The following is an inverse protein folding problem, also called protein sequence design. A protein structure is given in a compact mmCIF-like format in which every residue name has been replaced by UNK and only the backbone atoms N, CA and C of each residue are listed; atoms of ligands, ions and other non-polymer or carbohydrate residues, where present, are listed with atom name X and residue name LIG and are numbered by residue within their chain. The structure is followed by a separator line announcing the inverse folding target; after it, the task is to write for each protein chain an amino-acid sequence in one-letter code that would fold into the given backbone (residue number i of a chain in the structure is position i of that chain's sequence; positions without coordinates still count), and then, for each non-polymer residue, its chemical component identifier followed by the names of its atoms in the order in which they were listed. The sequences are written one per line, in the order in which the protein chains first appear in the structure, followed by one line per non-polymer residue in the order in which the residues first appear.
data_IF_111773192512
#
_entry.id   IF_111773192512
#
_cell.length_a   1.000
_cell.length_b   1.000
_cell.length_c   1.000
_cell.angle_alpha   90.00
_cell.angle_beta   90.00
_cell.angle_gamma   90.00
#
_symmetry.space_group_name_H-M   'P 1'
#
loop_
_entity.id
_entity.type
_entity.pdbx_description
1 polymer ?
#
# COMPACT_ATOMS: atom_id res chain seq x y z
N UNK A 1 -41.64 38.51 -14.69
CA UNK A 1 -40.92 38.51 -13.37
C UNK A 1 -41.68 37.28 -12.49
N UNK A 2 -40.91 36.49 -12.37
CA UNK A 2 -41.28 35.34 -11.29
C UNK A 2 -40.36 34.23 -10.44
N UNK A 3 -40.10 34.93 -9.39
CA UNK A 3 -38.90 34.59 -8.51
C UNK A 3 -38.74 33.20 -8.44
N UNK A 4 -37.39 32.77 -8.29
CA UNK A 4 -36.94 31.28 -8.14
C UNK A 4 -36.51 31.86 -6.55
N UNK A 5 -36.79 30.61 -5.99
CA UNK A 5 -36.41 30.44 -4.69
C UNK A 5 -35.40 29.98 -4.55
N UNK A 6 -33.78 30.36 -4.33
CA UNK A 6 -32.97 29.36 -4.01
C UNK A 6 -33.24 28.64 -2.42
N UNK A 7 -32.71 27.29 -2.30
CA UNK A 7 -33.14 26.43 -1.15
C UNK A 7 -31.71 26.30 -0.78
N UNK A 8 -31.25 27.05 0.03
CA UNK A 8 -29.53 26.69 0.61
C UNK A 8 -30.20 25.72 1.97
N UNK A 9 -30.04 24.47 1.80
CA UNK A 9 -29.70 23.83 3.00
C UNK A 9 -28.67 23.76 3.77
N UNK A 10 -28.99 24.44 4.97
CA UNK A 10 -27.96 23.73 6.16
C UNK A 10 -27.98 23.00 7.00
N UNK A 11 -27.26 22.11 6.95
CA UNK A 11 -27.15 20.46 7.75
C UNK A 11 -26.59 20.76 8.91
N UNK A 12 -27.64 20.57 10.14
CA UNK A 12 -27.50 20.79 11.47
C UNK A 12 -26.60 19.40 12.08
N UNK A 13 -25.16 19.69 11.61
CA UNK A 13 -24.54 18.90 13.04
C UNK A 13 -25.34 17.90 14.29
N UNK A 14 -25.75 17.30 14.30
CA UNK A 14 -26.29 16.38 15.48
C UNK A 14 -25.48 15.06 15.84
N UNK A 15 -24.76 15.08 16.86
CA UNK A 15 -24.30 13.77 17.44
C UNK A 15 -24.04 12.71 16.89
N UNK A 16 -22.50 12.44 16.67
CA UNK A 16 -21.82 11.79 16.48
C UNK A 16 -21.75 11.11 17.72
N UNK A 17 -22.64 9.98 18.15
CA UNK A 17 -22.45 8.93 18.72
C UNK A 17 -21.26 8.20 18.88
N UNK A 18 -20.31 8.42 19.67
CA UNK A 18 -18.96 7.06 19.34
C UNK A 18 -19.70 5.83 20.00
N UNK A 19 -20.81 4.91 18.75
CA UNK A 19 -21.15 3.74 19.28
C UNK A 19 -20.40 2.52 19.36
N UNK A 20 -20.26 1.68 20.60
CA UNK A 20 -19.56 0.55 20.17
C UNK A 20 -20.16 -0.30 18.94
N UNK A 21 -18.30 -0.93 18.55
CA UNK A 21 -19.11 -1.96 17.22
C UNK A 21 -20.79 -2.50 17.27
N UNK A 22 -21.94 -2.01 16.72
CA UNK A 22 -23.38 -2.82 16.69
C UNK A 22 -23.26 -3.76 15.56
N UNK A 23 -23.39 -4.60 15.83
CA UNK A 23 -23.63 -6.16 14.63
C UNK A 23 -24.76 -5.55 13.82
N UNK A 24 -24.71 -5.11 12.78
CA UNK A 24 -26.01 -4.82 12.05
C UNK A 24 -26.24 -5.80 10.94
N UNK A 25 -26.98 -6.29 11.31
CA UNK A 25 -27.92 -7.51 10.02
C UNK A 25 -27.75 -6.93 8.62
N UNK A 26 -27.26 -7.62 7.65
CA UNK A 26 -27.43 -7.27 6.28
C UNK A 26 -29.18 -6.76 6.06
N UNK A 27 -30.06 -7.41 6.53
CA UNK A 27 -31.85 -7.04 6.43
C UNK A 27 -31.83 -5.89 7.10
N UNK A 28 -31.14 -5.84 7.39
CA UNK A 28 -31.74 -4.22 8.67
C UNK A 28 -30.94 -3.05 7.52
N UNK A 29 -29.93 -3.30 6.30
CA UNK A 29 -29.45 -2.13 5.72
C UNK A 29 -30.00 -1.21 4.93
N UNK A 30 -30.61 -0.22 4.71
CA UNK A 30 -31.37 0.84 3.91
C UNK A 30 -30.49 0.97 2.89
N UNK A 31 -29.50 1.76 3.08
CA UNK A 31 -29.04 2.40 2.34
C UNK A 31 -26.84 2.21 2.90
N UNK A 32 -26.24 2.19 2.22
CA UNK A 32 -24.69 2.88 2.22
C UNK A 32 -23.93 3.77 1.56
N UNK A 33 -23.11 4.67 2.43
CA UNK A 33 -22.81 5.63 0.60
C UNK A 33 -21.28 6.49 1.51
N UNK A 34 -20.80 7.02 0.29
CA UNK A 34 -19.48 7.80 0.92
C UNK A 34 -19.98 9.27 0.98
N UNK A 35 -19.62 9.37 2.11
CA UNK A 35 -19.98 11.26 2.63
C UNK A 35 -18.18 12.05 2.33
N UNK A 36 -18.38 12.81 1.62
CA UNK A 36 -17.22 13.67 1.68
C UNK A 36 -17.16 15.70 1.37
N UNK A 37 -16.79 16.06 1.65
CA UNK A 37 -16.96 17.60 1.54
C UNK A 37 -16.46 18.15 -0.21
N UNK A 38 -17.09 18.74 -0.78
CA UNK A 38 -16.94 19.19 -2.34
C UNK A 38 -15.64 20.57 -2.73
N UNK A 39 -15.87 21.28 -1.05
CA UNK A 39 -14.78 22.22 -1.17
C UNK A 39 -13.30 21.62 -0.82
N UNK A 40 -12.92 20.36 -0.42
CA UNK A 40 -11.54 20.44 -0.63
C UNK A 40 -10.84 20.05 -1.69
N UNK A 41 -9.54 20.23 -1.54
CA UNK A 41 -8.53 19.75 -2.52
C UNK A 41 -8.85 18.74 -3.08
N UNK A 42 -9.97 18.28 -4.44
CA UNK A 42 -9.95 16.92 -4.81
C UNK A 42 -9.47 16.85 -6.41
N UNK A 43 -8.30 16.84 -6.21
CA UNK A 43 -7.63 16.25 -7.53
C UNK A 43 -6.13 15.65 -7.50
N UNK A 44 -5.86 14.88 -8.13
CA UNK A 44 -5.03 13.50 -8.16
C UNK A 44 -3.92 13.44 -7.33
N UNK A 45 -3.50 12.50 -6.38
CA UNK A 45 -3.01 12.63 -5.03
C UNK A 45 -3.25 13.35 -4.22
N UNK A 46 -3.91 14.11 -4.96
CA UNK A 46 -3.99 15.15 -3.14
C UNK A 46 -5.34 13.93 -2.64
N UNK A 47 -4.63 14.46 -0.94
CA UNK A 47 -4.92 13.79 0.27
C UNK A 47 -6.63 14.61 0.61
N UNK A 48 -7.67 14.16 1.01
CA UNK A 48 -9.00 14.53 1.32
C UNK A 48 -9.69 13.57 2.60
N UNK A 49 -10.84 14.11 3.27
CA UNK A 49 -11.21 13.34 4.62
C UNK A 49 -12.57 12.94 4.00
N UNK A 50 -12.80 11.89 3.76
CA UNK A 50 -14.15 11.23 3.53
C UNK A 50 -15.05 10.32 4.70
N UNK A 51 -15.87 10.61 4.71
CA UNK A 51 -16.92 8.89 6.36
C UNK A 51 -17.67 7.92 4.97
N UNK A 52 -17.67 6.80 5.23
CA UNK A 52 -18.61 5.90 5.13
C UNK A 52 -19.51 5.81 5.78
N UNK A 53 -20.85 6.02 5.54
CA UNK A 53 -21.88 6.00 6.60
C UNK A 53 -23.25 4.40 5.94
N UNK A 54 -23.96 4.28 6.98
CA UNK A 54 -24.61 3.07 6.69
C UNK A 54 -25.83 3.47 7.25
N UNK A 55 -27.24 3.79 6.62
CA UNK A 55 -28.35 3.75 7.41
C UNK A 55 -29.20 2.21 7.34
N UNK A 56 -29.75 2.21 8.48
CA UNK A 56 -30.99 1.19 8.77
C UNK A 56 -32.23 2.08 8.22
N UNK A 57 -33.12 0.35 8.02
CA UNK A 57 -34.41 0.91 7.66
C UNK A 57 -35.21 1.49 8.37
N UNK A 58 -35.15 1.91 10.19
CA UNK A 58 -35.65 2.55 10.89
C UNK A 58 -34.92 4.14 11.00
N UNK A 59 -34.59 4.70 10.40
CA UNK A 59 -33.81 5.88 9.61
C UNK A 59 -32.26 6.21 10.39
N UNK A 60 -31.66 4.99 11.48
CA UNK A 60 -30.73 5.49 11.95
C UNK A 60 -29.14 5.33 11.13
N UNK A 61 -28.25 6.56 11.52
CA UNK A 61 -27.39 6.41 10.93
C UNK A 61 -26.09 5.99 11.61
N UNK A 62 -25.44 5.36 10.69
CA UNK A 62 -24.12 4.95 11.53
C UNK A 62 -22.61 5.21 10.68
N UNK A 63 -21.81 5.97 11.36
CA UNK A 63 -20.36 5.85 10.93
C UNK A 63 -19.76 4.64 10.97
N UNK A 64 -18.92 4.06 9.62
CA UNK A 64 -18.16 2.61 9.59
C UNK A 64 -17.03 2.47 8.80
N UNK A 65 -16.47 3.70 9.22
CA UNK A 65 -15.47 3.77 8.77
C UNK A 65 -14.04 2.82 9.44
N UNK A 66 -14.69 2.51 10.82
CA UNK A 66 -13.39 1.84 11.40
C UNK A 66 -14.52 0.54 11.84
N UNK A 67 -15.20 -0.35 10.81
CA UNK A 67 -15.97 -1.46 11.18
C UNK A 67 -15.52 -2.38 10.38
N UNK A 68 -14.79 -3.95 10.81
CA UNK A 68 -14.70 -4.63 10.52
C UNK A 68 -15.30 -5.79 9.32
N UNK A 69 -16.66 -5.37 9.69
CA UNK A 69 -17.39 -5.64 8.41
C UNK A 69 -17.76 -4.90 7.30
N UNK A 70 -17.39 -3.74 7.45
CA UNK A 70 -17.12 -3.24 5.80
C UNK A 70 -15.82 -3.14 5.28
N UNK A 71 -15.88 -3.63 3.82
CA UNK A 71 -14.77 -3.25 2.98
C UNK A 71 -15.18 -2.33 1.93
N UNK A 72 -14.12 -1.68 1.47
CA UNK A 72 -14.28 -1.03 1.17
C UNK A 72 -12.85 -0.80 -0.36
N UNK A 73 -13.64 -0.93 -1.42
CA UNK A 73 -12.67 -1.10 -2.79
C UNK A 73 -12.56 -0.18 -3.81
N UNK A 74 -11.67 0.04 -4.68
CA UNK A 74 -11.42 1.12 -5.79
C UNK A 74 -10.25 1.24 -6.33
N UNK A 75 -10.35 1.30 -7.78
CA UNK A 75 -9.65 1.52 -8.53
C UNK A 75 -8.68 2.94 -8.15
N UNK A 76 -9.53 4.26 -8.58
CA UNK A 76 -9.50 5.37 -8.01
C UNK A 76 -9.30 6.09 -7.13
N UNK A 77 -9.29 5.40 -6.28
CA UNK A 77 -9.28 6.20 -4.53
C UNK A 77 -8.42 4.82 -3.58
N UNK A 78 -7.71 5.08 -2.75
CA UNK A 78 -6.81 4.81 -1.94
C UNK A 78 -6.97 5.48 -0.43
N UNK A 79 -7.68 4.35 0.71
CA UNK A 79 -7.48 4.48 1.84
C UNK A 79 -6.41 4.80 2.71
N UNK A 80 -5.53 5.89 3.35
CA UNK A 80 -4.67 6.02 3.69
C UNK A 80 -4.57 5.63 5.50
N UNK A 81 -4.15 3.99 5.49
CA UNK A 81 -4.15 3.96 7.08
C UNK A 81 -6.06 3.88 7.38
N UNK A 82 -6.10 3.56 8.55
CA UNK A 82 -7.18 3.26 9.79
C UNK A 82 -7.86 4.67 10.10
N UNK A 83 -7.26 5.91 8.86
CA UNK A 83 -7.72 7.20 9.02
C UNK A 83 -9.50 7.47 8.46
N UNK A 84 -10.33 8.45 8.55
CA UNK A 84 -10.89 9.27 7.75
C UNK A 84 -9.93 9.90 6.51
N UNK A 85 -8.99 9.46 5.97
CA UNK A 85 -8.29 10.23 5.22
C UNK A 85 -8.01 9.22 3.81
N UNK A 86 -8.52 9.88 2.50
CA UNK A 86 -8.48 9.19 1.75
C UNK A 86 -7.53 9.76 0.51
N UNK A 87 -6.31 9.22 -0.18
CA UNK A 87 -5.74 9.84 -1.63
C UNK A 87 -6.94 9.53 -3.12
N UNK A 88 -6.95 10.48 -4.31
CA UNK A 88 -7.50 9.77 -5.50
C UNK A 88 -5.98 9.50 -6.14
N UNK A 89 -6.16 8.50 -6.66
CA UNK A 89 -5.13 7.85 -7.59
C UNK A 89 -5.84 7.71 -9.07
N UNK A 90 -6.56 7.95 -9.32
CA UNK A 90 -7.08 7.87 -10.77
C UNK A 90 -6.40 7.89 -11.22
N UNK A 91 -6.39 7.12 -12.67
CA UNK A 91 -5.55 7.44 -14.32
C UNK A 91 -6.72 6.90 -15.22
N UNK A 92 -7.05 8.53 -15.26
CA UNK A 92 -7.84 9.18 -16.24
C UNK A 92 -7.75 8.83 -17.61
N UNK A 93 -8.77 8.35 -18.60
CA UNK A 93 -8.69 8.08 -19.72
C UNK A 93 -9.15 9.07 -20.77
N UNK A 94 -9.51 10.01 -20.15
CA UNK A 94 -10.01 11.23 -20.74
C UNK A 94 -9.61 12.46 -20.27
N UNK A 95 -9.63 14.13 -20.21
CA UNK A 95 -9.88 15.26 -19.44
C UNK A 95 -11.08 15.70 -18.68
N UNK A 96 -12.27 14.56 -19.22
CA UNK A 96 -13.80 14.50 -18.71
C UNK A 96 -14.19 13.22 -17.23
N UNK A 97 -13.03 12.81 -17.70
CA UNK A 97 -13.14 11.31 -16.72
C UNK A 97 -13.24 12.19 -15.69
N UNK A 98 -13.90 12.78 -14.64
CA UNK A 98 -13.58 13.52 -13.41
C UNK A 98 -14.63 12.58 -12.39
N UNK A 99 -15.07 11.27 -12.25
CA UNK A 99 -15.17 10.82 -11.57
C UNK A 99 -14.50 9.74 -10.90
N UNK A 100 -14.13 9.24 -9.61
CA UNK A 100 -14.17 8.05 -8.91
C UNK A 100 -14.53 7.70 -8.62
N UNK A 101 -14.85 5.88 -9.07
CA UNK A 101 -15.74 5.04 -8.71
C UNK A 101 -15.07 4.34 -7.15
N UNK A 102 -16.07 3.87 -6.71
CA UNK A 102 -16.09 3.01 -5.14
C UNK A 102 -16.83 2.28 -5.09
N UNK A 103 -16.34 0.97 -4.54
CA UNK A 103 -17.48 -0.34 -3.78
C UNK A 103 -17.22 -0.48 -2.70
N UNK A 104 -18.48 -0.37 -1.88
CA UNK A 104 -18.68 -0.10 -0.04
C UNK A 104 -19.63 -1.80 -0.08
N UNK A 105 -19.12 -2.70 0.61
CA UNK A 105 -19.15 -3.54 0.98
C UNK A 105 -19.51 -4.25 2.44
N UNK A 106 -21.00 -4.07 3.06
CA UNK A 106 -20.92 -5.08 4.30
C UNK A 106 -20.83 -6.81 4.42
N UNK A 107 -20.32 -6.87 5.11
CA UNK A 107 -20.60 -8.66 5.04
C UNK A 107 -21.19 -8.93 6.56
N UNK A 108 -22.04 -9.69 7.12
CA UNK A 108 -22.44 -10.47 8.52
C UNK A 108 -22.50 -11.47 7.98
N UNK A 109 -22.35 -12.61 8.69
CA UNK A 109 -22.12 -13.67 8.91
C UNK A 109 -22.36 -14.23 7.10
N UNK A 110 -22.96 -14.41 6.51
CA UNK A 110 -22.70 -15.29 4.99
C UNK A 110 -23.59 -14.32 4.12
N UNK A 111 -24.63 -13.14 4.85
CA UNK A 111 -24.75 -12.18 4.18
C UNK A 111 -23.88 -10.82 3.82
N UNK A 112 -24.06 -10.44 2.33
CA UNK A 112 -23.36 -8.86 1.88
C UNK A 112 -24.54 -8.30 1.65
N UNK A 113 -24.14 -6.94 1.52
CA UNK A 113 -25.10 -5.75 1.15
C UNK A 113 -23.64 -5.47 0.37
N UNK A 114 -24.03 -4.81 -0.74
CA UNK A 114 -22.91 -4.21 -1.74
C UNK A 114 -23.89 -2.75 -2.47
N UNK A 115 -22.82 -1.51 -2.22
CA UNK A 115 -23.44 -0.64 -3.34
C UNK A 115 -22.45 0.19 -4.10
N UNK A 116 -22.40 0.91 -4.76
CA UNK A 116 -21.67 1.66 -5.51
C UNK A 116 -21.95 3.01 -5.52
N UNK A 117 -20.71 3.71 -5.85
CA UNK A 117 -20.22 5.36 -5.45
C UNK A 117 -19.81 6.01 -6.20
N UNK A 118 -19.49 7.18 -5.70
CA UNK A 118 -18.57 7.91 -6.40
C UNK A 118 -17.97 9.70 -5.98
N UNK A 119 -16.85 9.68 -6.25
CA UNK A 119 -16.21 11.15 -5.73
C UNK A 119 -16.25 11.72 -7.22
N UNK A 120 -16.57 13.09 -7.31
CA UNK A 120 -16.44 14.44 -8.37
C UNK A 120 -15.36 14.67 -7.74
N UNK A 121 -14.24 15.04 -8.81
CA UNK A 121 -13.15 15.79 -8.82
C UNK A 121 -13.77 17.16 -8.77
N UNK A 122 -12.97 18.16 -8.49
CA UNK A 122 -12.93 19.43 -8.50
C UNK A 122 -11.67 20.12 -9.15
N UNK A 123 -10.87 19.76 -9.50
CA UNK A 123 -9.22 19.54 -9.75
C UNK A 123 -9.24 20.91 -8.92
N UNK A 124 -9.27 20.97 -7.61
CA UNK A 124 -8.82 21.84 -6.80
C UNK A 124 -7.55 21.45 -5.83
N UNK A 125 -6.26 22.05 -5.77
CA UNK A 125 -4.99 22.19 -4.90
C UNK A 125 -4.01 21.31 -6.28
N UNK A 126 -3.25 21.21 -5.34
CA UNK A 126 -1.68 20.34 -6.11
C UNK A 126 -2.32 18.83 -7.41
N UNK A 127 -1.80 18.59 -8.61
CA UNK A 127 -1.80 17.74 -9.04
C UNK A 127 -0.23 16.68 -9.11
N UNK A 128 -0.67 15.50 -7.96
CA UNK A 128 0.12 14.61 -8.08
C UNK A 128 0.17 13.56 -8.88
N UNK A 129 1.00 13.16 -9.82
CA UNK A 129 1.02 12.01 -10.74
C UNK A 129 2.00 11.23 -10.07
N UNK A 130 1.52 9.97 -9.52
CA UNK A 130 2.08 8.90 -9.12
C UNK A 130 2.55 7.72 -9.98
N UNK A 131 3.58 7.79 -10.40
CA UNK A 131 3.78 6.54 -11.20
C UNK A 131 5.24 6.24 -10.71
N UNK A 132 5.28 5.85 -9.66
CA UNK A 132 6.32 5.25 -8.68
C UNK A 132 5.83 3.44 -8.74
N UNK A 133 7.42 3.26 -8.22
CA UNK A 133 7.46 1.29 -8.70
C UNK A 133 6.53 0.73 -7.35
N UNK A 134 6.16 -0.43 -7.18
CA UNK A 134 5.19 -1.00 -5.93
C UNK A 134 6.93 -0.76 -5.10
N UNK A 135 6.41 -1.28 -4.14
CA UNK A 135 7.81 -1.72 -2.69
C UNK A 135 7.48 -2.98 -2.63
N UNK A 136 8.48 -3.46 -2.51
CA UNK A 136 8.69 -5.08 -2.49
C UNK A 136 8.09 -5.45 -0.69
N UNK A 137 7.64 -7.00 -0.59
CA UNK A 137 7.23 -7.14 0.56
C UNK A 137 8.24 -7.60 1.42
N UNK A 138 7.96 -7.60 3.03
CA UNK A 138 8.95 -8.44 3.81
C UNK A 138 8.86 -9.98 4.09
N UNK A 139 10.09 -10.68 4.50
CA UNK A 139 10.12 -11.80 4.75
C UNK A 139 9.25 -11.61 6.34
N UNK A 140 8.61 -12.85 6.50
CA UNK A 140 7.95 -12.82 8.01
C UNK A 140 9.28 -13.63 8.81
N UNK A 141 9.23 -12.96 9.96
CA UNK A 141 10.22 -13.26 11.17
C UNK A 141 9.98 -14.97 11.28
N UNK A 142 10.19 -15.89 11.50
CA UNK A 142 10.03 -17.25 12.15
C UNK A 142 9.84 -17.19 13.23
N UNK A 143 9.34 -17.99 13.93
CA UNK A 143 9.33 -18.52 15.03
C UNK A 143 10.38 -19.50 15.80
N UNK A 144 10.85 -19.23 17.17
CA UNK A 144 11.63 -19.97 17.81
C UNK A 144 11.12 -21.09 17.80
N UNK A 145 11.85 -22.35 17.82
CA UNK A 145 11.26 -23.63 18.17
C UNK A 145 11.17 -23.96 19.54
N UNK A 146 10.70 -24.98 20.38
CA UNK A 146 11.23 -25.21 21.33
C UNK A 146 11.32 -26.64 21.42
N UNK A 147 11.40 -27.78 22.43
CA UNK A 147 11.91 -29.12 22.33
C UNK A 147 10.34 -29.39 22.93
N UNK A 148 9.92 -30.53 21.48
CA UNK A 148 8.60 -31.12 21.53
C UNK A 148 8.43 -31.64 22.69
N UNK A 149 6.79 -31.75 22.92
CA UNK A 149 6.45 -32.52 24.39
C UNK A 149 6.57 -33.76 24.25
N UNK A 150 6.34 -34.39 23.36
CA UNK A 150 6.40 -36.52 23.11
C UNK A 150 7.83 -36.78 22.99
N UNK A 151 8.30 -36.12 21.54
CA UNK A 151 9.97 -36.03 21.59
C UNK A 151 11.06 -35.64 22.60
N UNK A 152 12.59 -36.15 21.87
CA UNK A 152 13.71 -35.72 22.67
C UNK A 152 14.22 -34.86 22.03
N UNK A 153 14.67 -35.10 21.04
CA UNK A 153 14.96 -34.04 20.00
C UNK A 153 14.84 -32.67 20.25
N UNK A 154 15.42 -31.54 20.21
CA UNK A 154 15.06 -29.97 19.82
C UNK A 154 14.53 -30.41 18.35
N UNK A 155 13.40 -29.31 17.98
CA UNK A 155 12.96 -29.25 16.34
C UNK A 155 14.18 -27.64 16.02
N UNK A 156 14.24 -28.44 14.69
CA UNK A 156 14.78 -27.08 13.83
C UNK A 156 14.21 -26.12 13.36
N UNK A 157 14.80 -24.56 14.01
CA UNK A 157 14.41 -23.11 13.28
C UNK A 157 13.54 -23.18 12.07
N UNK A 158 12.52 -22.93 11.85
CA UNK A 158 12.44 -22.43 10.50
C UNK A 158 12.76 -21.02 9.81
N UNK A 159 12.98 -21.74 7.87
CA UNK A 159 14.04 -20.50 7.70
C UNK A 159 13.34 -19.10 7.42
N UNK A 160 14.12 -18.26 7.45
CA UNK A 160 13.36 -16.87 7.24
C UNK A 160 12.72 -17.07 5.74
N UNK A 161 11.55 -16.23 5.22
CA UNK A 161 11.67 -16.00 3.73
C UNK A 161 12.33 -14.85 3.42
N UNK A 162 12.65 -14.98 1.89
CA UNK A 162 13.20 -13.38 1.09
C UNK A 162 11.98 -12.83 1.25
N UNK A 163 13.36 -11.39 1.27
CA UNK A 163 11.63 -9.91 0.96
C UNK A 163 11.59 -10.15 -0.65
N UNK A 164 10.83 -9.59 -1.35
CA UNK A 164 10.64 -9.29 -2.62
C UNK A 164 11.22 -8.17 -3.53
N UNK A 165 11.97 -7.99 -4.16
CA UNK A 165 12.67 -6.91 -5.07
C UNK A 165 11.30 -5.58 -5.31
N UNK A 166 11.60 -4.41 -4.83
CA UNK A 166 10.40 -3.35 -4.76
C UNK A 166 10.84 -3.29 -6.78
N UNK A 167 9.39 -3.04 -7.33
CA UNK A 167 9.12 -2.54 -8.73
C UNK A 167 9.87 -1.27 -9.33
N UNK A 168 9.93 -1.40 -10.77
CA UNK A 168 10.53 -0.17 -10.91
C UNK A 168 9.74 1.04 -11.39
N UNK A 169 9.69 1.78 -11.51
CA UNK A 169 8.89 3.23 -12.48
C UNK A 169 9.46 2.93 -13.97
N UNK A 170 8.28 3.28 -14.77
CA UNK A 170 8.49 3.51 -16.10
C UNK A 170 8.94 4.70 -16.23
N UNK A 171 9.28 5.21 -18.11
CA UNK A 171 9.44 5.55 -18.63
C UNK A 171 8.54 6.65 -19.51
N UNK A 172 8.17 7.83 -18.97
CA UNK A 172 7.18 8.44 -19.22
C UNK A 172 7.70 9.78 -20.56
N UNK A 173 6.60 10.17 -20.96
CA UNK A 173 6.57 11.21 -21.97
C UNK A 173 5.38 12.21 -21.23
N UNK A 174 5.17 13.37 -21.15
CA UNK A 174 4.43 14.45 -20.71
C UNK A 174 4.59 15.78 -21.24
N UNK A 175 3.12 15.66 -21.76
CA UNK A 175 2.67 17.41 -22.69
C UNK A 175 1.98 18.01 -21.71
N UNK A 176 2.29 19.43 -21.44
CA UNK A 176 1.68 20.23 -20.53
C UNK A 176 1.23 21.33 -20.98
N UNK A 177 0.12 22.34 -21.05
CA UNK A 177 0.18 23.30 -21.50
C UNK A 177 -1.09 24.37 -20.99
N UNK A 178 -1.91 25.06 -21.06
CA UNK A 178 -2.61 25.99 -20.20
C UNK A 178 -3.82 26.38 -21.35
N UNK A 179 -4.87 26.23 -20.79
CA UNK A 179 -5.98 26.93 -21.77
C UNK A 179 -7.42 27.35 -20.60
N UNK A 180 -7.43 28.20 -20.93
CA UNK A 180 -8.60 29.01 -19.56
C UNK A 180 -7.45 29.17 -18.18
N UNK A 181 -8.53 29.03 -17.08
CA UNK A 181 -8.05 28.96 -16.02
C UNK A 181 -7.95 27.71 -15.49
N UNK A 182 -7.41 26.54 -16.46
CA UNK A 182 -6.92 25.07 -16.21
C UNK A 182 -5.81 25.07 -16.67
N UNK A 183 -4.30 24.01 -16.13
CA UNK A 183 -3.47 23.50 -16.76
C UNK A 183 -3.76 22.19 -17.05
N UNK A 184 -3.65 21.72 -18.30
CA UNK A 184 -3.62 19.90 -18.78
C UNK A 184 -2.42 19.22 -18.27
N UNK A 185 -2.32 17.88 -18.60
CA UNK A 185 -0.93 17.08 -18.86
C UNK A 185 -1.66 16.19 -18.89
N UNK A 186 -1.20 15.59 -20.66
CA UNK A 186 -1.07 14.31 -21.26
C UNK A 186 -0.07 13.97 -20.95
N UNK A 187 0.05 12.06 -20.77
CA UNK A 187 0.70 11.43 -20.07
C UNK A 187 1.07 10.51 -20.78
N UNK A 188 2.14 9.99 -21.31
CA UNK A 188 1.94 8.19 -22.01
C UNK A 188 3.50 8.19 -21.60
N UNK A 189 3.05 6.62 -21.35
CA UNK A 189 4.15 5.56 -20.98
C UNK A 189 4.89 5.34 -22.36
N UNK A 190 6.32 5.30 -22.38
CA UNK A 190 7.50 5.08 -23.70
C UNK A 190 7.60 3.49 -23.81
N UNK A 191 7.28 3.43 -25.34
CA UNK A 191 7.31 2.19 -25.73
C UNK A 191 6.14 1.02 -25.12
N UNK A 192 5.08 1.51 -24.66
CA UNK A 192 3.91 1.01 -23.96
C UNK A 192 2.78 1.42 -25.17
N UNK A 193 2.11 -0.17 -25.02
CA UNK A 193 0.39 -0.10 -25.86
C UNK A 193 -0.32 -0.12 -24.87
N UNK A 194 0.07 0.43 -23.83
CA UNK A 194 -1.15 1.28 -22.76
C UNK A 194 -1.49 2.36 -23.47
N UNK A 195 -3.04 3.12 -22.67
CA UNK A 195 -3.34 4.17 -23.41
C UNK A 195 -3.02 5.36 -22.41
N UNK A 196 -2.53 5.80 -23.19
CA UNK A 196 -2.69 7.17 -22.29
C UNK A 196 -3.12 8.01 -20.91
N UNK A 197 -2.52 8.61 -20.45
CA UNK A 197 -3.38 9.24 -19.17
C UNK A 197 -3.76 10.94 -19.11
N UNK A 198 -4.46 11.31 -18.47
CA UNK A 198 -5.26 12.36 -18.63
C UNK A 198 -5.31 13.51 -17.58
N UNK A 199 -4.29 14.21 -16.85
CA UNK A 199 -4.85 14.97 -15.97
C UNK A 199 -4.86 16.35 -16.03
N UNK A 200 -6.03 17.47 -15.37
CA UNK A 200 -5.98 18.68 -15.71
C UNK A 200 -6.22 19.46 -13.39
N UNK A 201 -6.03 20.67 -14.14
CA UNK A 201 -5.57 20.92 -12.55
C UNK A 201 -5.79 22.43 -12.58
N UNK A 202 -7.14 23.65 -11.47
CA UNK A 202 -6.83 24.86 -11.81
C UNK A 202 -5.65 25.44 -11.60
N UNK A 203 -5.30 26.50 -12.61
CA UNK A 203 -3.76 27.45 -12.51
C UNK A 203 -3.92 28.10 -11.06
N UNK A 204 -2.59 28.20 -11.13
CA UNK A 204 -1.78 28.46 -9.38
C UNK A 204 -1.89 27.38 -8.35
N UNK A 205 -1.67 26.51 -8.81
CA UNK A 205 -1.67 25.14 -8.19
C UNK A 205 -0.18 24.50 -8.75
N UNK A 206 0.66 23.87 -8.06
CA UNK A 206 1.79 22.98 -8.44
C UNK A 206 1.37 21.76 -8.68
N UNK A 207 2.52 20.94 -9.61
CA UNK A 207 3.02 19.72 -10.43
C UNK A 207 3.91 19.00 -9.50
N UNK A 208 2.97 17.45 -8.61
CA UNK A 208 4.65 16.64 -8.74
C UNK A 208 4.35 15.29 -9.41
N UNK A 209 5.55 15.02 -9.94
CA UNK A 209 5.59 13.69 -10.81
C UNK A 209 6.48 12.51 -9.89
N UNK A 210 6.00 11.46 -9.24
CA UNK A 210 6.78 11.05 -8.38
C UNK A 210 7.09 9.39 -9.44
N UNK A 211 8.08 9.19 -10.02
CA UNK A 211 8.84 8.07 -10.73
C UNK A 211 9.61 7.09 -10.07
N UNK A 212 9.71 7.12 -8.77
CA UNK A 212 10.33 6.51 -7.73
C UNK A 212 10.22 5.34 -7.80
N UNK A 213 11.27 4.95 -7.73
CA UNK A 213 11.59 3.01 -7.91
C UNK A 213 11.06 2.73 -6.14
N UNK A 214 10.22 1.40 -6.56
CA UNK A 214 9.75 0.68 -5.02
C UNK A 214 10.98 0.53 -4.57
N UNK A 215 11.32 0.19 -3.25
CA UNK A 215 11.76 -0.03 -2.05
C UNK A 215 11.87 -1.62 -2.17
N UNK A 216 13.21 -2.39 -1.72
CA UNK A 216 12.56 -4.08 -1.47
C UNK A 216 12.23 -4.24 -0.78
N UNK A 217 12.07 -5.23 -0.23
CA UNK A 217 11.52 -5.86 1.28
C UNK A 217 12.33 -6.18 2.28
N UNK A 218 12.28 -6.21 3.29
CA UNK A 218 13.41 -6.95 3.97
C UNK A 218 13.81 -8.38 4.20
N UNK A 219 14.61 -9.68 4.04
CA UNK A 219 14.38 -10.37 4.59
C UNK A 219 14.28 -11.23 6.04
N UNK A 220 13.16 -12.22 5.99
CA UNK A 220 12.67 -12.47 7.13
C UNK A 220 13.75 -13.24 7.88
N UNK A 221 13.36 -13.15 9.68
CA UNK A 221 15.01 -14.15 10.42
C UNK A 221 14.29 -15.55 10.31
N UNK A 222 15.31 -16.50 10.21
CA UNK A 222 14.96 -17.70 10.57
C UNK A 222 15.26 -18.11 12.30
N UNK A 223 14.39 -18.92 12.88
CA UNK A 223 13.86 -19.17 13.93
C UNK A 223 14.68 -20.06 14.38
N UNK A 224 15.11 -19.65 15.76
CA UNK A 224 15.87 -20.92 16.68
C UNK A 224 15.77 -22.07 16.55
N UNK A 225 16.78 -23.30 16.69
CA UNK A 225 16.57 -24.46 17.09
C UNK A 225 16.12 -24.83 18.46
N UNK A 226 15.55 -26.16 18.85
CA UNK A 226 15.17 -25.92 20.08
C UNK A 226 16.30 -26.91 20.73
N UNK A 227 15.95 -26.56 22.23
CA UNK A 227 17.00 -27.63 23.16
C UNK A 227 16.75 -29.24 22.91
N UNK A 228 17.26 -30.07 23.31
CA UNK A 228 17.37 -31.39 23.15
C UNK A 228 17.00 -31.74 24.79
N UNK A 229 16.13 -32.26 24.88
CA UNK A 229 15.96 -33.21 26.48
C UNK A 229 17.27 -33.88 27.30
N UNK A 230 17.60 -33.56 28.32
CA UNK A 230 18.28 -34.02 28.84
C UNK A 230 17.59 -35.94 29.47
N UNK A 231 19.45 -36.29 29.73
CA UNK A 231 18.77 -37.94 29.68
C UNK A 231 18.21 -37.66 31.44
N UNK A 232 17.38 -39.35 31.75
CA UNK A 232 16.75 -39.30 32.79
C UNK A 232 16.34 -40.77 32.94
N UNK A 233 15.76 -41.09 33.73
CA UNK A 233 15.76 -42.51 34.22
C UNK A 233 14.04 -42.61 34.80
N UNK A 234 13.26 -43.65 34.32
CA UNK A 234 11.53 -43.47 33.73
C UNK A 234 11.18 -44.57 33.96
N UNK A 235 10.16 -45.26 35.12
CA UNK A 235 9.76 -46.22 35.25
C UNK A 235 10.91 -47.66 34.87
N UNK A 236 12.15 -47.72 35.60
CA UNK A 236 13.90 -48.16 35.08
C UNK A 236 14.07 -48.38 33.78
N UNK A 237 13.54 -47.30 33.23
CA UNK A 237 13.94 -47.54 31.77
C UNK A 237 14.93 -46.64 31.47
N UNK A 238 16.13 -46.02 31.32
CA UNK A 238 16.67 -44.37 30.38
C UNK A 238 16.72 -44.56 29.38
N UNK A 239 16.18 -43.43 29.52
CA UNK A 239 15.96 -42.53 28.48
C UNK A 239 16.98 -41.72 27.76
N UNK A 240 16.88 -42.04 26.55
CA UNK A 240 18.27 -41.33 25.72
C UNK A 240 18.32 -39.75 25.48
N UNK A 241 19.30 -39.25 25.21
CA UNK A 241 19.42 -37.71 25.30
C UNK A 241 18.81 -37.17 24.47
N UNK A 242 18.45 -35.69 24.07
CA UNK A 242 17.70 -35.47 22.97
C UNK A 242 19.44 -34.66 21.98
N UNK A 243 19.16 -34.42 21.19
CA UNK A 243 19.84 -33.76 19.99
C UNK A 243 19.42 -32.49 20.21
N UNK A 244 20.36 -31.97 19.71
CA UNK A 244 19.84 -29.93 19.18
C UNK A 244 19.08 -30.06 17.91
N UNK A 245 18.22 -29.13 17.99
CA UNK A 245 17.64 -28.34 16.64
C UNK A 245 18.52 -27.41 16.10
N UNK A 246 18.89 -27.44 14.76
CA UNK A 246 19.23 -26.73 13.59
C UNK A 246 18.86 -24.71 14.23
N UNK A 247 19.31 -23.63 13.75
CA UNK A 247 18.84 -22.74 13.77
C UNK A 247 18.21 -22.45 12.33
N UNK A 248 17.49 -21.86 12.29
CA UNK A 248 16.60 -21.54 10.38
C UNK A 248 18.02 -20.31 9.91
N UNK A 249 18.17 -21.16 8.80
CA UNK A 249 18.54 -19.39 7.73
C UNK A 249 17.60 -18.16 7.55
N UNK A 250 18.17 -16.98 7.73
CA UNK A 250 17.42 -16.07 7.47
C UNK A 250 17.33 -15.93 5.87
N UNK A 251 16.26 -15.16 5.31
CA UNK A 251 16.06 -14.64 4.13
C UNK A 251 16.93 -13.82 3.95
N UNK A 252 16.89 -13.55 2.36
CA UNK A 252 17.25 -12.38 1.37
C UNK A 252 16.43 -11.22 1.24
N UNK A 253 16.99 -9.88 1.88
CA UNK A 253 16.34 -8.88 1.09
C UNK A 253 16.22 -8.86 -0.53
N UNK A 254 15.26 -8.11 -0.70
CA UNK A 254 15.22 -7.82 -1.88
C UNK A 254 15.99 -6.82 -2.67
N UNK A 255 16.20 -6.15 -3.79
CA UNK A 255 16.64 -5.33 -4.01
C UNK A 255 15.85 -3.66 -4.24
N UNK A 256 15.95 -2.49 -5.14
CA UNK A 256 15.09 -1.64 -4.81
C UNK A 256 15.11 -1.72 -6.58
N UNK A 257 13.89 -0.75 -7.06
CA UNK A 257 13.87 -1.17 -8.19
C UNK A 257 13.78 0.44 -9.14
N UNK A 258 14.45 0.38 -10.11
CA UNK A 258 15.14 1.72 -10.72
C UNK A 258 13.35 3.09 -10.67
N UNK A 259 14.29 4.30 -10.90
CA UNK A 259 13.46 5.34 -10.71
C UNK A 259 13.36 5.23 -12.54
N UNK A 260 12.36 5.96 -13.14
CA UNK A 260 11.72 6.20 -14.18
C UNK A 260 12.72 7.60 -14.70
N UNK A 261 12.15 7.80 -16.21
CA UNK A 261 12.78 8.84 -16.82
C UNK A 261 11.54 9.57 -17.40
N UNK A 262 11.63 10.95 -17.33
CA UNK A 262 10.59 11.36 -18.08
C UNK A 262 11.00 12.75 -18.50
N UNK A 263 10.72 12.54 -19.96
CA UNK A 263 10.45 13.66 -21.07
C UNK A 263 9.31 14.63 -20.64
N UNK A 264 9.67 16.11 -20.25
CA UNK A 264 8.73 17.17 -20.53
C UNK A 264 8.43 17.78 -21.37
N UNK A 265 7.47 18.15 -21.81
CA UNK A 265 7.05 19.41 -22.97
C UNK A 265 6.12 20.37 -22.43
N UNK A 266 6.67 21.46 -21.93
CA UNK A 266 5.88 22.75 -21.57
C UNK A 266 5.67 23.47 -22.47
N UNK A 267 4.38 23.72 -23.08
CA UNK A 267 4.22 24.88 -23.67
C UNK A 267 4.52 26.22 -23.26
N UNK A 268 4.86 26.79 -24.61
CA UNK A 268 5.34 28.31 -23.67
C UNK A 268 4.18 28.90 -23.30
N UNK A 269 2.96 28.84 -23.79
CA UNK A 269 1.40 29.52 -22.69
C UNK A 269 1.49 29.08 -21.16
N UNK A 270 2.36 28.12 -20.62
CA UNK A 270 2.08 27.22 -19.54
C UNK A 270 3.51 27.07 -18.93
N UNK A 271 4.70 27.91 -19.22
CA UNK A 271 5.97 28.12 -19.22
C UNK A 271 5.87 28.51 -17.44
N UNK A 272 5.79 29.07 -16.80
CA UNK A 272 5.68 29.63 -15.46
C UNK A 272 5.40 28.73 -14.76
N UNK A 273 4.32 27.39 -15.23
CA UNK A 273 4.53 26.11 -14.32
C UNK A 273 5.82 25.21 -14.06
N UNK A 274 6.79 25.69 -14.63
CA UNK A 274 8.31 25.06 -14.35
C UNK A 274 8.47 25.59 -12.93
N UNK A 275 8.58 26.66 -12.63
CA UNK A 275 8.78 27.20 -10.91
C UNK A 275 7.65 26.32 -10.19
N UNK A 276 6.87 25.95 -10.60
CA UNK A 276 5.89 25.24 -9.54
C UNK A 276 6.16 23.70 -9.44
N UNK A 277 6.65 23.13 -10.47
CA UNK A 277 7.54 21.44 -10.85
C UNK A 277 8.07 21.21 -10.04
N UNK A 278 7.67 19.70 -9.30
CA UNK A 278 8.32 19.01 -8.80
C UNK A 278 8.98 17.49 -9.42
N UNK A 279 9.65 16.85 -9.05
CA UNK A 279 10.10 15.90 -9.57
C UNK A 279 10.72 14.94 -8.87
N UNK A 280 10.50 13.51 -8.61
CA UNK A 280 10.69 12.40 -7.98
C UNK A 280 11.28 11.23 -8.80
N UNK A 281 12.37 11.10 -9.35
CA UNK A 281 13.35 9.92 -10.00
C UNK A 281 13.95 9.22 -8.92
N UNK A 282 14.01 9.04 -7.67
CA UNK A 282 14.92 8.32 -7.11
C UNK A 282 14.85 6.93 -7.08
N UNK A 283 16.05 5.49 -7.49
CA UNK A 283 15.61 4.52 -7.43
C UNK A 283 15.67 3.97 -6.03
N UNK A 284 14.68 3.02 -5.53
CA UNK A 284 14.41 2.34 -4.55
C UNK A 284 15.59 1.97 -3.79
N UNK A 285 15.09 1.72 -2.27
CA UNK A 285 16.57 1.40 -1.67
C UNK A 285 16.17 -0.29 -1.76
N UNK A 286 17.53 -0.87 -1.44
CA UNK A 286 17.20 -2.32 -0.58
C UNK A 286 16.80 -2.61 0.60
N UNK A 287 16.30 -3.95 0.41
CA UNK A 287 15.80 -4.34 1.75
C UNK A 287 16.93 -5.00 2.59
N UNK A 288 16.60 -4.87 4.14
CA UNK A 288 17.75 -5.46 4.48
C UNK A 288 17.83 -7.26 4.82
N UNK A 289 19.03 -7.47 5.13
CA UNK A 289 19.02 -9.27 5.17
C UNK A 289 18.39 -9.81 6.56
N UNK A 290 18.17 -10.93 6.54
CA UNK A 290 17.44 -11.98 7.61
C UNK A 290 18.28 -11.96 8.11
N UNK A 291 18.20 -12.16 9.55
CA UNK A 291 19.25 -12.99 10.32
C UNK A 291 19.20 -14.31 10.31
N UNK A 292 20.00 -15.45 10.28
CA UNK A 292 19.96 -16.78 11.12
C UNK A 292 19.65 -16.80 12.59
N UNK A 293 19.07 -17.66 12.79
CA UNK A 293 18.24 -18.18 14.03
C UNK A 293 19.60 -18.79 14.93
N UNK A 294 19.54 -19.33 16.25
CA UNK A 294 20.64 -20.13 16.96
C UNK A 294 20.04 -21.02 16.96
N UNK A 295 21.27 -22.16 17.06
CA UNK A 295 21.33 -23.56 17.31
C UNK A 295 20.43 -23.74 18.46
N UNK A 296 20.29 -24.79 18.84
CA UNK A 296 19.94 -25.20 20.07
C UNK A 296 21.17 -25.96 20.94
N UNK A 297 20.59 -26.48 22.25
CA UNK A 297 21.59 -26.43 22.83
C UNK A 297 21.25 -28.33 23.07
N UNK A 298 22.39 -29.55 22.77
CA UNK A 298 22.18 -30.83 23.11
C UNK A 298 21.88 -31.03 24.86
N UNK A 299 20.90 -31.77 24.67
CA UNK A 299 20.48 -32.16 25.96
C UNK A 299 21.47 -32.89 27.27
N UNK A 300 21.60 -32.96 28.68
CA UNK A 300 22.85 -33.20 29.25
C UNK A 300 22.87 -34.71 29.76
N UNK A 301 23.87 -35.91 29.16
CA UNK A 301 23.86 -37.10 29.25
C UNK A 301 23.88 -37.05 31.11
N UNK A 302 23.52 -38.60 31.37
CA UNK A 302 23.58 -39.03 32.79
C UNK A 302 24.95 -39.98 32.25
N UNK A 303 25.50 -40.54 33.87
CA UNK A 303 26.79 -41.32 33.60
C UNK A 303 26.65 -42.69 33.00
N UNK A 304 27.27 -42.59 31.79
CA UNK A 304 27.41 -44.09 30.61
C UNK A 304 26.62 -43.87 29.61
N UNK A 305 26.10 -42.59 29.47
CA UNK A 305 24.99 -42.68 28.42
C UNK A 305 25.62 -41.39 27.32
N UNK A 306 25.69 -41.88 26.24
CA UNK A 306 26.12 -41.21 25.04
C UNK A 306 25.57 -39.96 24.66
N UNK A 307 26.12 -38.86 24.74
CA UNK A 307 26.20 -36.75 24.52
C UNK A 307 24.93 -36.97 23.42
N UNK A 308 24.04 -36.01 23.48
CA UNK A 308 23.28 -35.53 22.42
C UNK A 308 23.92 -34.47 21.39
N UNK A 309 23.89 -34.66 19.57
CA UNK A 309 24.62 -34.21 18.83
C UNK A 309 24.15 -32.64 18.51
N UNK A 310 25.17 -31.60 18.95
CA UNK A 310 24.88 -30.31 18.31
C UNK A 310 24.06 -29.69 16.95
N UNK A 311 23.25 -29.13 17.34
CA UNK A 311 22.66 -28.30 16.09
C UNK A 311 23.84 -27.32 15.43
N UNK A 312 23.51 -26.64 14.03
CA UNK A 312 24.12 -25.81 13.30
C UNK A 312 23.44 -24.37 13.75
N UNK A 313 24.31 -22.99 13.86
CA UNK A 313 23.31 -22.09 13.88
C UNK A 313 23.13 -21.54 12.20
N UNK A 314 21.77 -21.09 11.63
CA UNK A 314 21.51 -20.53 10.70
C UNK A 314 22.42 -19.93 10.41
N UNK A 315 22.55 -19.03 8.85
CA UNK A 315 23.00 -18.57 7.86
C UNK A 315 22.11 -17.13 7.64
N UNK A 316 23.30 -16.19 7.70
CA UNK A 316 22.41 -14.61 7.56
C UNK A 316 22.11 -15.10 6.27
N UNK A 317 21.03 -13.99 5.80
CA UNK A 317 21.05 -13.89 4.25
C UNK A 317 21.75 -12.65 3.46
N UNK A 318 21.59 -12.35 2.76
CA UNK A 318 22.35 -10.79 1.76
C UNK A 318 21.55 -10.11 1.34
N UNK A 319 21.29 -8.95 1.53
CA UNK A 319 21.11 -7.44 1.22
C UNK A 319 20.55 -7.24 -0.13
N UNK A 320 19.90 -6.62 -0.47
CA UNK A 320 19.64 -6.58 -2.24
C UNK A 320 20.35 -5.27 -2.57
N UNK A 321 20.10 -5.19 -4.13
CA UNK A 321 20.82 -3.23 -4.24
C UNK A 321 20.12 -2.75 -4.30
N UNK A 322 20.44 -1.56 -4.39
CA UNK A 322 19.95 -0.01 -4.58
C UNK A 322 19.24 0.08 -5.80
N UNK A 323 18.27 0.64 -5.92
CA UNK A 323 17.67 0.60 -7.77
C UNK A 323 18.80 1.82 -7.84
N UNK A 324 18.50 2.41 -9.36
CA UNK A 324 19.13 3.37 -10.33
C UNK A 324 18.44 4.72 -10.15
N UNK A 325 18.56 5.42 -9.86
CA UNK A 325 17.89 6.81 -10.30
C UNK A 325 17.54 7.20 -11.90
N UNK A 326 16.37 7.28 -12.22
CA UNK A 326 16.29 8.20 -13.19
C UNK A 326 16.45 9.60 -13.49
N UNK A 327 16.31 9.78 -14.76
CA UNK A 327 16.27 11.19 -15.20
C UNK A 327 15.31 12.27 -15.45
N UNK A 328 15.44 13.12 -15.34
CA UNK A 328 13.76 14.39 -16.57
C UNK A 328 14.76 15.13 -17.23
N UNK A 329 14.51 15.50 -18.43
CA UNK A 329 14.48 15.81 -19.00
C UNK A 329 13.12 17.10 -19.51
N UNK A 330 13.45 18.51 -19.52
CA UNK A 330 12.31 19.67 -19.49
C UNK A 330 12.68 19.90 -20.82
N UNK A 331 11.36 20.69 -21.23
CA UNK A 331 11.50 21.31 -22.74
C UNK A 331 10.39 22.75 -22.69
N UNK A 332 10.49 23.67 -22.90
CA UNK A 332 9.85 24.43 -23.09
C UNK A 332 9.55 25.07 -24.66
N UNK A 333 8.57 24.76 -25.17
CA UNK A 333 8.46 25.12 -26.75
C UNK A 333 6.97 25.36 -27.13
N UNK A 334 6.74 25.64 -28.34
CA UNK A 334 5.20 25.89 -28.78
C UNK A 334 5.22 24.39 -29.78
N UNK A 335 3.99 23.98 -29.01
CA UNK A 335 3.76 22.96 -29.74
C UNK A 335 1.30 22.50 -30.35
N UNK A 336 1.46 21.89 -30.78
CA UNK A 336 -0.19 22.13 -31.49
C UNK A 336 -0.88 20.92 -30.37
N UNK A 337 -1.07 21.38 -29.22
CA UNK A 337 -2.04 20.67 -27.83
C UNK A 337 -3.60 20.22 -28.44
N UNK A 338 -3.74 20.40 -29.68
CA UNK A 338 -5.14 19.67 -30.12
C UNK A 338 -5.00 18.53 -30.35
N UNK A 339 -4.23 17.91 -30.69
CA UNK A 339 -3.93 16.49 -30.95
C UNK A 339 -3.94 15.27 -29.86
N UNK A 340 -3.79 15.86 -28.58
CA UNK A 340 -3.58 15.65 -27.28
C UNK A 340 -5.39 15.40 -26.81
N UNK A 341 -6.02 16.10 -26.95
CA UNK A 341 -7.15 16.46 -26.56
C UNK A 341 -8.51 15.61 -26.93
N UNK A 342 -8.37 14.73 -28.10
CA UNK A 342 -9.12 13.57 -28.60
C UNK A 342 -9.27 12.50 -28.37
#
# INVERSE_FOLDING_TARGET
MKNTFYWIGLVLFLGTSCSSLKNIKVSQIEAIWFEYSPNQNLNNGSKFEGEILLQTYDGKQHEMSKNSNLSFSSPDIRRSGNSKSFILVKKSNSFVDDKCYLTLKYTHRDETYEQKDSVIMNFRGPLNILYNGANGINGKHQRNRGTPLLWRDGKDGEHGPNGTDGGSSKNYTAHVWKQEDMIFVYSRENNSNSAPFYYKMKDGNSIYFDLSGGNGGNGGNGGDGGDGKNGDIKNNKMRRVGDAGNGGNGGNGGSGGNGGNLSLYIHENCAEIESFLTTKTKGGRYGSRGMGGKRGAPGTPLTGQQAGRQGFPGTNGVEGFRGMDGSVQTYIQSFNYSVYIE
#
